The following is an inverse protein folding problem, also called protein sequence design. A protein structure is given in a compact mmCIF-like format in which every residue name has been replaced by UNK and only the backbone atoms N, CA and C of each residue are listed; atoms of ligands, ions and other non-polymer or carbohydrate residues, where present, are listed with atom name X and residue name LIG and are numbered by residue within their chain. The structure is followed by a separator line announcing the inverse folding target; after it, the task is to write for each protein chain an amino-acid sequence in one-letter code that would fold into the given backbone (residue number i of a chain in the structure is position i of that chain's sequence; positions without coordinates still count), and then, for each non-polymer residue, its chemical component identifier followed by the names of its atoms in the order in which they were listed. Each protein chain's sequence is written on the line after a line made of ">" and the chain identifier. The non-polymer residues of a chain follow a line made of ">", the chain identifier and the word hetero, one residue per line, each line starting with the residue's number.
data_IF_200552583119
#
_entry.id   IF_200552583119
#
_cell.length_a   1.000
_cell.length_b   1.000
_cell.length_c   1.000
_cell.angle_alpha   90.00
_cell.angle_beta   90.00
_cell.angle_gamma   90.00
#
_symmetry.space_group_name_H-M   'P 1'
#
loop_
_entity.id
_entity.type
_entity.pdbx_description
1 polymer ?
#
# COMPACT_ATOMS: atom_id res chain seq x y z
N UNK A 1 -30.08 -12.93 -17.70
CA UNK A 1 -28.83 -13.51 -19.33
C UNK A 1 -28.11 -12.22 -19.49
N UNK A 2 -26.63 -12.43 -18.96
CA UNK A 2 -25.86 -11.32 -19.18
C UNK A 2 -25.40 -11.62 -20.33
N UNK A 3 -24.80 -10.96 -21.43
CA UNK A 3 -24.37 -10.86 -22.72
C UNK A 3 -22.69 -11.64 -22.40
N UNK A 4 -22.16 -12.80 -22.95
CA UNK A 4 -21.14 -13.09 -22.74
C UNK A 4 -20.25 -12.70 -23.73
N UNK A 5 -20.42 -11.29 -23.82
CA UNK A 5 -19.16 -10.58 -24.68
C UNK A 5 -19.31 -8.65 -24.19
N UNK A 6 -19.78 -8.78 -23.06
CA UNK A 6 -19.53 -7.37 -22.44
C UNK A 6 -17.61 -7.68 -21.88
N UNK A 7 -16.85 -7.07 -22.37
CA UNK A 7 -15.63 -6.89 -21.49
C UNK A 7 -15.79 -6.49 -20.04
N UNK A 8 -15.44 -7.90 -19.44
CA UNK A 8 -14.99 -7.52 -18.05
C UNK A 8 -14.00 -6.56 -17.80
N UNK A 9 -14.80 -5.39 -16.64
CA UNK A 9 -13.45 -4.46 -16.70
C UNK A 9 -12.55 -5.05 -15.64
N UNK A 10 -11.47 -4.75 -16.00
CA UNK A 10 -10.42 -5.16 -15.90
C UNK A 10 -9.74 -5.37 -14.00
N UNK A 11 -9.27 -6.01 -13.01
CA UNK A 11 -9.13 -6.19 -11.82
C UNK A 11 -7.74 -4.70 -11.79
N UNK A 12 -7.89 -4.17 -10.35
CA UNK A 12 -7.12 -3.11 -10.04
C UNK A 12 -6.45 -3.50 -9.20
N UNK A 13 -5.05 -4.51 -8.81
CA UNK A 13 -4.08 -4.35 -7.76
C UNK A 13 -3.35 -2.95 -6.81
N UNK A 14 -4.11 -2.67 -5.45
CA UNK A 14 -3.75 -1.20 -5.07
C UNK A 14 -2.37 -1.46 -4.26
N UNK A 15 -1.66 -2.53 -4.70
CA UNK A 15 -0.81 -2.60 -3.73
C UNK A 15 0.31 -4.03 -4.45
N UNK A 16 1.82 -3.22 -4.90
CA UNK A 16 2.52 -4.24 -5.62
C UNK A 16 4.00 -2.98 -5.11
N UNK A 17 4.84 -3.65 -5.52
CA UNK A 17 6.40 -2.68 -5.39
C UNK A 17 7.19 -3.43 -6.55
N UNK A 18 7.56 -2.23 -7.50
CA UNK A 18 8.74 -1.94 -8.52
C UNK A 18 9.72 -0.98 -8.03
N UNK A 19 10.41 -1.10 -8.30
CA UNK A 19 11.68 -0.13 -8.43
C UNK A 19 12.35 0.27 -9.68
N UNK A 20 11.92 1.68 -9.82
CA UNK A 20 12.08 2.72 -10.89
C UNK A 20 13.82 2.54 -10.91
N UNK A 21 14.85 2.34 -12.22
CA UNK A 21 16.13 2.83 -12.47
C UNK A 21 16.19 3.91 -11.42
N UNK A 22 15.77 4.83 -11.32
CA UNK A 22 16.44 6.39 -10.57
C UNK A 22 15.97 5.78 -9.05
N UNK A 23 15.83 4.81 -8.46
CA UNK A 23 15.70 4.58 -7.22
C UNK A 23 16.74 3.81 -6.89
N UNK A 24 17.04 2.75 -8.26
CA UNK A 24 17.83 1.63 -7.98
C UNK A 24 19.19 2.43 -7.85
N UNK A 25 19.29 3.24 -8.77
CA UNK A 25 21.05 4.18 -9.25
C UNK A 25 20.80 4.67 -7.84
N UNK A 26 19.87 5.40 -7.05
CA UNK A 26 20.32 6.32 -5.74
C UNK A 26 20.84 5.06 -5.03
N UNK A 27 20.31 4.13 -4.87
CA UNK A 27 20.18 3.24 -3.65
C UNK A 27 21.56 2.35 -3.85
N UNK A 28 22.14 2.46 -5.57
CA UNK A 28 23.66 2.06 -5.48
C UNK A 28 24.87 3.03 -5.23
N UNK A 29 24.44 4.50 -5.32
CA UNK A 29 25.59 5.29 -4.84
C UNK A 29 25.39 5.99 -3.64
N UNK A 30 24.46 4.99 -3.03
CA UNK A 30 24.65 4.63 -1.04
C UNK A 30 25.60 4.04 -0.28
N UNK A 31 26.27 4.54 0.48
CA UNK A 31 27.18 3.49 1.50
C UNK A 31 26.71 3.00 3.02
N UNK A 32 25.82 3.96 3.34
CA UNK A 32 24.79 3.50 4.23
C UNK A 32 23.18 2.77 4.05
N UNK A 33 22.82 2.28 4.84
CA UNK A 33 21.46 1.52 4.82
C UNK A 33 20.31 2.42 4.41
N UNK A 34 19.23 2.97 3.72
CA UNK A 34 19.09 1.48 2.55
C UNK A 34 19.93 1.58 1.50
N UNK A 35 21.27 0.37 1.36
CA UNK A 35 21.98 0.75 -0.26
C UNK A 35 21.76 -0.67 -0.90
N UNK A 36 22.44 -0.74 -2.27
CA UNK A 36 22.30 -1.98 -2.77
C UNK A 36 23.77 -2.02 -3.13
N UNK A 37 24.63 -3.34 -3.21
CA UNK A 37 25.65 -3.79 -3.72
C UNK A 37 25.16 -5.20 -5.06
N UNK A 38 25.50 -5.05 -6.31
CA UNK A 38 25.00 -5.48 -7.14
C UNK A 38 23.17 -5.16 -7.07
N UNK A 39 23.01 -6.66 -6.70
CA UNK A 39 21.30 -6.15 -6.09
C UNK A 39 21.36 -7.12 -4.61
N UNK A 40 22.11 -6.92 -4.25
CA UNK A 40 21.96 -7.63 -2.33
C UNK A 40 21.59 -6.39 -2.42
N UNK A 41 20.36 -6.01 -0.89
CA UNK A 41 19.85 -5.15 -0.62
C UNK A 41 20.40 -5.15 0.95
N UNK A 42 21.00 -4.03 1.64
CA UNK A 42 21.26 -4.11 2.90
C UNK A 42 20.14 -2.81 3.88
N UNK A 43 19.61 -3.11 4.97
CA UNK A 43 19.13 -2.31 5.27
C UNK A 43 19.40 -2.42 6.93
N UNK A 44 18.84 -1.30 7.81
CA UNK A 44 19.09 -1.26 9.51
C UNK A 44 18.37 -2.50 9.97
N UNK A 45 17.42 -2.65 9.64
CA UNK A 45 16.34 -3.64 10.37
C UNK A 45 16.60 -5.31 10.37
N UNK A 46 17.08 -5.55 8.56
CA UNK A 46 16.78 -7.03 7.96
C UNK A 46 18.12 -7.18 7.92
N UNK A 47 18.46 -8.69 8.18
CA UNK A 47 19.84 -9.33 7.52
C UNK A 47 19.89 -8.68 5.86
N UNK A 48 21.12 -8.58 5.11
CA UNK A 48 21.13 -8.66 3.61
C UNK A 48 20.82 -9.83 2.98
N UNK A 49 19.69 -9.18 1.70
CA UNK A 49 19.27 -10.14 1.01
C UNK A 49 19.48 -10.08 -0.49
N UNK A 50 19.48 -11.03 -1.09
CA UNK A 50 18.98 -10.60 -3.06
C UNK A 50 17.66 -10.33 -3.37
N UNK A 51 17.85 -9.46 -4.44
CA UNK A 51 16.61 -8.97 -4.53
C UNK A 51 16.56 -9.64 -5.88
N UNK A 52 15.57 -9.81 -7.10
CA UNK A 52 15.63 -10.79 -8.17
C UNK A 52 16.04 -9.43 -9.14
N UNK A 53 16.50 -9.12 -10.16
CA UNK A 53 16.29 -8.13 -10.86
C UNK A 53 15.00 -8.09 -11.78
N UNK A 54 14.45 -9.20 -12.38
CA UNK A 54 13.77 -9.50 -13.34
C UNK A 54 12.55 -8.94 -12.34
N UNK A 55 11.92 -8.84 -10.83
CA UNK A 55 10.58 -8.53 -10.27
C UNK A 55 10.67 -7.34 -10.37
N UNK A 56 11.93 -6.57 -10.96
CA UNK A 56 11.58 -4.80 -10.82
C UNK A 56 12.04 -4.71 -12.43
N UNK A 57 11.74 -5.36 -13.47
CA UNK A 57 11.40 -5.15 -14.64
C UNK A 57 9.93 -4.73 -15.19
N UNK A 58 9.50 -3.87 -15.83
CA UNK A 58 8.49 -3.42 -15.98
C UNK A 58 7.65 -4.59 -16.90
N UNK A 59 7.98 -4.90 -18.08
CA UNK A 59 7.44 -5.59 -19.22
C UNK A 59 7.24 -7.27 -18.81
N UNK A 60 8.17 -7.86 -17.45
CA UNK A 60 8.01 -8.45 -17.02
C UNK A 60 6.92 -8.62 -15.91
N UNK A 61 6.25 -8.15 -15.39
CA UNK A 61 5.61 -7.28 -14.29
C UNK A 61 4.53 -7.14 -14.78
N UNK A 62 4.12 -6.34 -16.03
CA UNK A 62 2.57 -6.43 -16.99
C UNK A 62 2.38 -7.77 -17.38
N UNK A 63 3.27 -8.80 -17.85
CA UNK A 63 3.00 -10.02 -18.76
C UNK A 63 2.21 -10.81 -17.38
N UNK A 64 3.19 -10.52 -16.04
CA UNK A 64 2.80 -11.21 -14.81
C UNK A 64 1.28 -11.08 -14.19
N UNK A 65 1.15 -9.42 -14.72
CA UNK A 65 0.07 -9.07 -13.99
C UNK A 65 -1.01 -9.30 -14.97
N UNK A 66 -1.19 -9.46 -16.41
CA UNK A 66 -2.31 -9.90 -17.68
C UNK A 66 -2.12 -11.24 -17.13
N UNK A 67 -1.36 -12.28 -17.34
CA UNK A 67 -1.53 -13.75 -16.95
C UNK A 67 -2.55 -14.16 -15.36
N UNK A 68 -2.43 -12.65 -14.56
CA UNK A 68 -3.57 -12.62 -13.32
C UNK A 68 -4.48 -11.95 -13.67
N UNK A 69 -4.96 -11.29 -14.85
CA UNK A 69 -6.02 -11.03 -15.09
C UNK A 69 -5.76 -9.43 -14.33
N UNK A 70 -5.01 -8.82 -14.08
CA UNK A 70 -5.17 -7.31 -13.52
C UNK A 70 -4.67 -6.29 -14.51
N UNK A 71 -5.39 -5.66 -14.78
CA UNK A 71 -5.03 -4.44 -15.75
C UNK A 71 -4.60 -3.22 -15.31
N UNK A 72 -4.30 -3.38 -13.92
CA UNK A 72 -3.29 -1.73 -13.59
C UNK A 72 -3.39 -2.11 -12.34
N UNK A 73 -2.08 -1.91 -12.05
CA UNK A 73 -1.15 -1.95 -10.40
C UNK A 73 -0.84 -0.83 -10.27
N UNK A 74 -0.80 -0.62 -8.63
CA UNK A 74 -0.30 1.19 -8.30
C UNK A 74 0.42 0.33 -7.20
N UNK A 75 1.34 0.63 -7.60
CA UNK A 75 3.23 0.82 -6.96
C UNK A 75 3.18 1.39 -5.64
N UNK A 76 4.00 0.68 -4.57
CA UNK A 76 4.22 0.99 -3.36
C UNK A 76 5.50 1.42 -3.18
N UNK A 77 6.16 2.72 -2.64
CA UNK A 77 7.76 2.55 -2.63
C UNK A 77 7.54 1.33 -1.41
N UNK A 78 8.56 0.58 -1.51
CA UNK A 78 9.05 -0.25 0.04
C UNK A 78 9.08 0.18 1.22
N UNK A 79 8.43 0.32 1.92
CA UNK A 79 8.49 1.47 3.70
C UNK A 79 9.40 0.42 4.07
N UNK A 80 9.43 -0.66 4.06
CA UNK A 80 10.57 -1.30 4.93
C UNK A 80 12.14 -1.12 4.55
N UNK A 81 12.37 0.05 3.94
CA UNK A 81 13.92 -0.13 3.35
C UNK A 81 14.23 1.21 4.35
N UNK A 82 13.29 2.06 4.66
CA UNK A 82 12.90 3.02 5.92
C UNK A 82 13.96 4.70 5.26
N UNK A 83 13.08 4.51 3.63
CA UNK A 83 13.82 6.33 2.88
C UNK A 83 13.30 6.85 4.02
N UNK A 84 11.83 7.11 4.12
CA UNK A 84 11.09 8.14 4.48
C UNK A 84 11.87 8.35 6.09
N UNK A 85 12.43 7.60 7.28
CA UNK A 85 12.66 8.14 8.39
C UNK A 85 13.93 8.47 8.00
N UNK A 86 14.98 8.68 7.40
CA UNK A 86 16.44 9.15 6.58
C UNK A 86 16.00 11.15 7.30
N UNK A 87 17.27 11.35 7.79
CA UNK A 87 16.87 12.90 7.44
C UNK A 87 16.83 13.78 6.17
N UNK A 88 16.02 14.24 6.43
CA UNK A 88 15.69 15.17 5.14
C UNK A 88 16.39 15.35 3.77
N UNK A 89 17.91 15.40 3.96
CA UNK A 89 18.59 15.61 3.37
C UNK A 89 18.90 14.69 2.38
N UNK A 90 18.75 13.47 3.27
CA UNK A 90 19.36 12.10 2.33
C UNK A 90 17.53 11.45 1.82
N UNK A 91 16.44 11.20 2.54
CA UNK A 91 15.40 10.92 2.06
C UNK A 91 14.95 11.72 0.74
N UNK A 92 14.93 12.97 0.81
CA UNK A 92 14.66 13.57 0.09
C UNK A 92 15.04 13.18 -1.56
N UNK A 93 16.37 13.13 -2.15
CA UNK A 93 17.00 12.33 -3.41
C UNK A 93 16.32 11.62 -3.79
N UNK A 94 16.09 10.59 -2.75
CA UNK A 94 15.39 9.24 -3.03
C UNK A 94 13.75 9.01 -2.81
N UNK A 95 13.29 9.58 -2.41
CA UNK A 95 11.84 10.01 -2.89
C UNK A 95 11.68 10.57 -4.01
N UNK A 96 12.46 11.75 -4.02
CA UNK A 96 12.05 12.36 -6.16
C UNK A 96 12.67 11.40 -6.73
N UNK A 97 13.43 10.45 -6.46
CA UNK A 97 13.76 9.72 -7.75
C UNK A 97 12.98 8.47 -7.60
N UNK A 98 12.16 7.67 -6.92
CA UNK A 98 10.68 7.19 -6.52
C UNK A 98 10.04 8.31 -7.42
N UNK A 99 9.63 9.38 -7.42
CA UNK A 99 8.14 9.87 -8.39
C UNK A 99 8.63 10.17 -9.43
N UNK A 100 10.07 10.41 -9.66
CA UNK A 100 10.33 10.67 -10.97
C UNK A 100 10.09 9.27 -11.79
N UNK A 101 10.64 8.12 -11.09
CA UNK A 101 10.82 6.76 -11.72
C UNK A 101 9.18 6.35 -12.38
N UNK A 102 8.15 6.65 -10.96
CA UNK A 102 7.12 5.95 -11.65
C UNK A 102 6.42 6.67 -12.18
N UNK A 103 6.71 8.12 -12.86
CA UNK A 103 6.43 8.77 -14.09
C UNK A 103 6.75 8.48 -15.26
N UNK A 104 8.34 7.57 -15.38
CA UNK A 104 8.87 7.16 -16.29
C UNK A 104 8.08 5.94 -17.19
N UNK A 105 7.34 5.04 -15.90
CA UNK A 105 6.63 3.69 -16.22
C UNK A 105 5.78 3.84 -16.87
N UNK A 106 5.45 2.61 -17.75
CA UNK A 106 4.12 2.24 -18.63
C UNK A 106 2.96 2.83 -17.74
N UNK A 107 2.19 3.11 -18.79
CA UNK A 107 0.11 3.37 -18.12
C UNK A 107 -0.29 2.46 -17.39
N UNK A 108 0.32 1.11 -17.11
CA UNK A 108 0.26 -0.01 -16.57
C UNK A 108 0.23 0.53 -15.16
N UNK A 109 1.31 1.17 -14.91
CA UNK A 109 1.14 1.64 -13.76
C UNK A 109 0.92 2.64 -13.01
N UNK A 110 0.33 2.99 -11.62
CA UNK A 110 0.21 4.05 -11.03
C UNK A 110 1.11 3.91 -10.07
N UNK A 111 0.73 4.94 -8.84
CA UNK A 111 1.63 5.11 -7.51
C UNK A 111 1.41 5.54 -6.64
N UNK A 112 1.77 5.04 -5.25
CA UNK A 112 1.39 5.82 -4.21
C UNK A 112 2.55 7.07 -4.08
N UNK A 113 2.00 8.02 -3.43
CA UNK A 113 2.96 9.26 -3.39
C UNK A 113 3.91 8.52 -2.00
N UNK A 114 5.33 9.10 -1.71
CA UNK A 114 5.84 9.04 -0.15
C UNK A 114 6.32 10.46 0.16
N UNK A 115 6.48 10.54 1.48
CA UNK A 115 6.78 11.73 2.07
C UNK A 115 8.36 11.34 2.96
N UNK A 116 9.30 12.23 3.40
CA UNK A 116 10.20 12.25 4.44
C UNK A 116 9.14 12.25 5.53
N UNK A 117 9.80 11.61 6.71
CA UNK A 117 8.71 11.48 7.85
C UNK A 117 9.05 12.73 8.72
N UNK A 118 10.18 12.89 8.59
CA UNK A 118 10.73 14.61 9.25
C UNK A 118 10.63 15.37 8.37
N UNK A 119 9.84 16.47 8.94
CA UNK A 119 9.41 17.85 8.29
C UNK A 119 9.38 17.66 6.80
N UNK A 120 8.28 16.64 6.76
CA UNK A 120 7.55 16.82 5.14
C UNK A 120 7.15 17.92 5.03
N UNK A 121 6.69 18.25 3.50
CA UNK A 121 6.43 19.38 2.63
C UNK A 121 4.80 19.60 2.16
N UNK A 122 3.81 20.06 2.69
CA UNK A 122 2.38 19.43 2.57
C UNK A 122 2.06 20.32 1.11
N UNK A 123 2.95 21.53 1.18
CA UNK A 123 2.63 22.09 -0.43
C UNK A 123 2.99 21.48 -1.36
N UNK A 124 4.29 20.71 -1.23
CA UNK A 124 4.75 20.04 -2.44
C UNK A 124 4.35 18.67 -2.04
N UNK A 125 3.54 17.89 -1.14
CA UNK A 125 2.97 16.97 -1.76
C UNK A 125 1.56 17.39 -2.07
N UNK A 126 0.53 18.42 -2.15
CA UNK A 126 -0.61 18.83 -2.57
C UNK A 126 -0.59 19.09 -3.95
N UNK A 127 0.72 19.58 -4.56
CA UNK A 127 0.94 19.45 -6.52
C UNK A 127 1.43 18.64 -6.78
N UNK A 128 2.01 17.25 -5.88
CA UNK A 128 2.12 15.82 -6.53
C UNK A 128 1.29 15.26 -6.47
N UNK A 129 0.42 15.28 -6.07
CA UNK A 129 -0.79 14.58 -5.70
C UNK A 129 -2.00 15.22 -6.66
N UNK A 130 -2.19 16.34 -7.49
CA UNK A 130 -2.71 16.93 -8.73
C UNK A 130 -2.41 16.03 -9.67
N UNK A 131 -1.14 15.38 -9.73
CA UNK A 131 -0.89 14.20 -11.06
C UNK A 131 -0.99 12.73 -11.00
N UNK A 132 -2.23 12.80 -11.82
CA UNK A 132 -3.12 11.33 -12.26
C UNK A 132 -2.37 10.46 -11.82
N UNK A 133 -0.86 9.93 -12.35
CA UNK A 133 0.04 9.25 -11.77
C UNK A 133 0.55 8.75 -10.56
N UNK A 134 -0.48 9.79 -9.38
CA UNK A 134 -0.33 9.26 -7.79
C UNK A 134 -1.85 8.77 -7.28
N UNK A 135 -1.71 8.00 -7.20
CA UNK A 135 -3.50 7.41 -6.64
C UNK A 135 -3.48 8.05 -5.56
N UNK A 136 -2.44 8.27 -4.64
CA UNK A 136 -2.57 8.23 -2.94
C UNK A 136 -1.42 8.64 -2.29
N UNK A 137 -1.28 8.76 -1.04
CA UNK A 137 -0.23 8.80 0.09
C UNK A 137 -0.16 7.89 0.67
N UNK A 138 1.23 7.23 0.11
CA UNK A 138 1.53 6.14 1.58
C UNK A 138 2.06 6.62 2.94
N UNK A 139 1.85 5.91 4.09
CA UNK A 139 2.48 6.49 5.36
C UNK A 139 2.89 4.84 5.87
N UNK A 140 3.99 4.52 6.08
CA UNK A 140 4.63 3.82 6.88
C UNK A 140 3.99 3.34 8.22
N UNK A 141 3.42 2.76 8.34
CA UNK A 141 2.75 2.09 9.85
C UNK A 141 3.59 2.70 11.53
N UNK A 142 4.83 2.71 10.90
CA UNK A 142 5.68 2.84 12.20
C UNK A 142 5.88 4.77 12.64
N UNK A 143 4.78 5.65 11.22
CA UNK A 143 4.66 7.05 11.51
C UNK A 143 3.30 7.13 12.46
N UNK A 144 2.60 5.88 12.98
CA UNK A 144 1.48 5.96 13.46
C UNK A 144 1.12 5.30 14.50
N UNK A 145 2.35 4.80 15.48
CA UNK A 145 2.18 3.95 16.82
C UNK A 145 2.06 4.93 17.66
N UNK A 146 1.55 6.06 17.82
CA UNK A 146 0.85 6.35 19.14
C UNK A 146 0.44 8.34 18.71
N UNK A 147 -0.68 8.52 19.46
CA UNK A 147 -0.93 9.91 19.52
C UNK A 147 -0.11 10.86 18.62
N UNK A 148 1.06 11.52 19.77
CA UNK A 148 1.90 12.19 18.77
C UNK A 148 2.13 11.96 17.50
N UNK A 149 2.59 10.89 16.94
CA UNK A 149 2.78 10.12 16.07
C UNK A 149 1.57 10.51 14.76
N UNK A 150 0.49 10.35 15.03
CA UNK A 150 -0.98 10.66 14.45
C UNK A 150 -0.93 12.27 14.11
N UNK A 151 -0.84 12.77 15.15
CA UNK A 151 -0.80 14.68 15.40
C UNK A 151 0.44 14.79 14.24
N UNK A 152 1.40 14.42 14.37
CA UNK A 152 2.23 14.94 13.17
C UNK A 152 1.96 14.61 12.03
N UNK A 153 1.57 13.39 11.36
CA UNK A 153 0.92 12.81 10.86
C UNK A 153 -0.01 13.81 10.15
N UNK A 154 -1.18 14.27 10.52
CA UNK A 154 -2.32 14.98 10.71
C UNK A 154 -2.34 16.07 9.38
N UNK A 155 -0.94 16.28 9.09
CA UNK A 155 -0.43 17.38 8.09
C UNK A 155 -0.79 17.44 6.74
N UNK A 156 0.03 15.73 6.56
CA UNK A 156 0.12 14.99 5.35
C UNK A 156 -1.15 14.27 5.07
N UNK A 157 -1.61 13.88 6.22
CA UNK A 157 -3.20 13.64 5.81
C UNK A 157 -4.30 14.40 5.40
N UNK A 158 -4.44 15.38 5.74
CA UNK A 158 -5.16 16.18 5.75
C UNK A 158 -5.16 17.00 4.20
N UNK A 159 -4.06 16.68 4.00
CA UNK A 159 -3.52 17.63 2.44
C UNK A 159 -4.13 15.96 1.15
N UNK A 160 -4.04 14.72 1.65
CA UNK A 160 -4.45 13.84 1.45
C UNK A 160 -6.11 13.79 1.18
N UNK A 161 -7.12 14.09 2.26
CA UNK A 161 -8.36 14.59 2.35
C UNK A 161 -9.02 15.78 1.20
N UNK A 162 -8.14 16.46 1.22
CA UNK A 162 -8.45 17.70 0.28
C UNK A 162 -8.31 17.74 -0.63
N UNK A 163 -7.82 16.27 -1.15
CA UNK A 163 -7.19 15.83 -2.77
C UNK A 163 -8.07 15.04 -3.21
N UNK A 164 -8.83 14.65 -2.30
CA UNK A 164 -9.99 13.47 -2.44
C UNK A 164 -8.68 12.38 -3.14
N UNK A 165 -7.73 12.11 -2.10
CA UNK A 165 -6.63 10.81 -2.08
C UNK A 165 -6.57 10.36 -1.05
N UNK A 166 -6.37 8.74 -1.30
CA UNK A 166 -6.94 7.77 -0.16
C UNK A 166 -5.65 7.41 0.14
N UNK A 167 -5.50 7.22 1.50
CA UNK A 167 -3.88 6.64 2.38
C UNK A 167 -3.85 5.15 2.72
N UNK A 168 -2.30 5.03 1.97
CA UNK A 168 -2.31 3.59 2.20
C UNK A 168 -1.35 3.65 3.27
N UNK A 169 -1.95 2.57 4.47
CA UNK A 169 -0.51 2.64 5.67
C UNK A 169 -0.12 0.77 5.10
N UNK A 170 0.99 1.18 5.02
CA UNK A 170 1.84 0.13 4.65
C UNK A 170 2.92 0.25 5.44
N UNK A 171 3.24 -1.40 6.10
CA UNK A 171 4.66 -1.79 7.03
C UNK A 171 5.82 -1.14 6.94
N UNK A 172 6.51 -0.53 7.82
CA UNK A 172 7.35 0.37 8.09
C UNK A 172 8.79 -0.28 8.33
N UNK A 173 10.30 -0.20 8.02
CA UNK A 173 10.83 -0.71 8.88
C UNK A 173 11.31 -1.15 10.49
N UNK A 174 11.54 -2.42 10.66
CA UNK A 174 11.64 -3.12 11.41
C UNK A 174 12.91 -2.71 12.24
N UNK A 175 12.76 -2.57 13.98
CA UNK A 175 14.05 -2.30 14.81
C UNK A 175 14.71 -3.57 15.16
N UNK A 176 16.18 -3.73 14.87
CA UNK A 176 16.68 -4.60 15.00
C UNK A 176 17.41 -4.38 16.41
N UNK A 177 16.71 -5.70 17.24
CA UNK A 177 17.37 -5.77 18.39
C UNK A 177 18.45 -6.64 18.37
N UNK A 178 19.50 -5.82 19.68
CA UNK A 178 20.88 -6.14 19.07
C UNK A 178 21.36 -7.70 19.52
N UNK A 179 20.36 -8.38 20.29
CA UNK A 179 20.44 -9.71 21.31
C UNK A 179 20.06 -10.78 20.73
N UNK A 180 19.45 -11.07 19.22
CA UNK A 180 18.68 -12.17 18.87
C UNK A 180 18.76 -12.56 17.61
N UNK A 181 20.55 -12.09 17.10
CA UNK A 181 20.69 -12.08 15.43
C UNK A 181 20.38 -13.20 15.22
N UNK A 182 19.66 -14.30 15.10
CA UNK A 182 19.34 -15.70 14.57
C UNK A 182 17.91 -15.86 14.51
N UNK A 183 17.38 -14.44 14.17
CA UNK A 183 15.82 -14.60 13.55
C UNK A 183 15.59 -14.83 12.53
N UNK A 184 14.71 -15.90 11.82
CA UNK A 184 14.19 -16.58 10.33
C UNK A 184 13.74 -15.31 9.37
N UNK A 185 14.05 -15.63 8.59
CA UNK A 185 13.79 -14.70 7.12
C UNK A 185 12.30 -14.36 7.05
N UNK A 186 11.41 -15.19 7.51
CA UNK A 186 9.81 -14.60 7.56
C UNK A 186 9.17 -14.20 9.24
N UNK A 187 10.55 -13.40 9.94
CA UNK A 187 10.07 -13.26 11.11
C UNK A 187 9.59 -11.72 11.21
N UNK A 188 10.20 -11.00 10.49
CA UNK A 188 10.13 -9.61 9.88
C UNK A 188 8.41 -9.07 9.48
N UNK A 189 8.37 -10.09 7.98
CA UNK A 189 6.63 -10.27 7.86
C UNK A 189 5.57 -10.79 8.49
N UNK A 190 6.23 -11.58 9.61
CA UNK A 190 5.35 -12.36 10.38
C UNK A 190 4.68 -12.04 11.75
N UNK A 191 5.72 -11.04 12.68
CA UNK A 191 5.57 -10.41 13.32
C UNK A 191 5.66 -9.15 13.93
N UNK A 192 6.91 -8.32 13.15
CA UNK A 192 7.34 -6.90 13.07
C UNK A 192 6.21 -5.93 12.48
N UNK A 193 6.06 -6.75 10.86
CA UNK A 193 5.19 -5.66 10.21
C UNK A 193 3.46 -6.09 10.11
N UNK A 194 3.09 -7.46 11.08
CA UNK A 194 2.04 -7.33 11.55
C UNK A 194 1.35 -6.89 12.98
N UNK A 195 2.77 -6.28 13.91
CA UNK A 195 2.63 -5.72 15.06
C UNK A 195 2.65 -3.98 14.86
N UNK A 196 2.86 -3.85 13.67
CA UNK A 196 2.97 -2.02 13.20
C UNK A 196 1.60 -2.21 12.84
N UNK A 197 1.30 -2.95 11.59
CA UNK A 197 0.08 -2.76 11.57
C UNK A 197 -1.50 -2.31 12.10
N UNK A 198 -0.93 -3.61 13.23
CA UNK A 198 -2.85 -3.73 14.42
C UNK A 198 -2.04 -2.25 15.20
N UNK A 199 -0.62 -2.20 15.20
CA UNK A 199 -0.99 -0.57 16.54
C UNK A 199 -1.23 0.40 15.45
N UNK A 200 -1.15 0.63 13.95
CA UNK A 200 -1.73 1.51 13.65
C UNK A 200 -3.18 1.70 13.50
N UNK A 201 -3.88 0.30 13.23
CA UNK A 201 -5.58 0.37 13.07
C UNK A 201 -5.49 0.67 14.37
N UNK A 202 -5.61 0.49 15.58
CA UNK A 202 -5.67 0.53 17.04
C UNK A 202 -5.68 1.98 17.21
N UNK A 203 -4.66 2.60 16.92
CA UNK A 203 -4.12 4.10 16.64
C UNK A 203 -5.74 4.65 16.06
N UNK A 204 -5.84 4.94 14.68
CA UNK A 204 -6.66 5.48 13.81
C UNK A 204 -8.46 5.18 14.89
N UNK A 205 -8.49 4.21 15.24
CA UNK A 205 -9.44 3.49 16.15
C UNK A 205 -9.73 4.39 17.11
N UNK A 206 -8.68 4.50 18.10
CA UNK A 206 -8.72 4.80 19.37
C UNK A 206 -8.08 6.54 19.30
N UNK A 207 -7.71 6.92 18.64
CA UNK A 207 -7.41 8.81 18.54
C UNK A 207 -8.39 9.53 17.53
N UNK A 208 -9.29 8.74 17.07
CA UNK A 208 -10.65 9.50 16.18
C UNK A 208 -10.39 9.59 15.61
N UNK A 209 -9.23 9.13 14.27
CA UNK A 209 -9.05 9.05 13.06
C UNK A 209 -10.17 9.60 12.14
N UNK A 210 -11.21 8.67 12.03
CA UNK A 210 -12.74 8.90 10.95
C UNK A 210 -13.45 10.52 11.65
N UNK A 211 -13.43 10.91 12.82
CA UNK A 211 -13.76 12.01 13.45
C UNK A 211 -12.81 13.52 12.88
N UNK A 212 -11.47 13.00 12.82
CA UNK A 212 -10.52 14.38 12.28
C UNK A 212 -10.52 14.60 10.74
N UNK A 213 -10.93 13.29 10.19
CA UNK A 213 -10.86 12.78 8.63
C UNK A 213 -11.81 12.20 8.04
N UNK A 214 -12.99 13.42 8.38
CA UNK A 214 -14.55 12.59 7.74
C UNK A 214 -14.43 11.91 6.57
N UNK A 215 -13.76 12.43 5.71
CA UNK A 215 -13.51 12.32 3.76
C UNK A 215 -12.90 11.20 3.53
N UNK A 216 -11.27 11.27 4.93
CA UNK A 216 -10.63 10.73 4.02
C UNK A 216 -10.73 8.74 4.23
N UNK A 217 -10.68 8.49 2.47
CA UNK A 217 -10.33 6.94 2.53
C UNK A 217 -8.79 6.69 2.90
N UNK A 218 -9.17 5.35 3.75
CA UNK A 218 -7.87 4.64 4.45
C UNK A 218 -7.44 3.34 4.24
N UNK A 219 -6.91 3.12 3.41
CA UNK A 219 -6.62 1.00 3.07
C UNK A 219 -4.91 1.03 3.83
N UNK A 220 -5.16 -0.27 4.99
CA UNK A 220 -4.30 -0.55 5.49
C UNK A 220 -4.00 -2.16 4.63
N UNK A 221 -2.59 -2.19 4.55
CA UNK A 221 -1.54 -3.21 3.82
C UNK A 221 -1.61 -4.55 4.94
N UNK A 222 -1.48 -5.74 3.99
CA UNK A 222 -1.93 -7.15 4.60
C UNK A 222 -2.58 -7.41 5.64
N UNK A 223 -4.29 -6.85 4.98
CA UNK A 223 -5.08 -7.31 6.34
C UNK A 223 -4.96 -6.47 7.41
N UNK A 224 -4.36 -5.54 7.75
CA UNK A 224 -4.21 -4.51 9.04
C UNK A 224 -3.59 -4.84 9.68
N UNK A 225 -2.57 -6.00 9.37
CA UNK A 225 -2.28 -7.50 10.21
C UNK A 225 -3.10 -7.67 11.27
N UNK A 226 -4.24 -8.72 10.39
CA UNK A 226 -5.59 -9.01 11.61
C UNK A 226 -5.76 -8.01 12.61
N UNK A 227 -5.79 -7.15 12.62
CA UNK A 227 -6.25 -6.20 14.04
C UNK A 227 -7.86 -6.43 13.93
N UNK A 228 -8.48 -6.21 12.69
CA UNK A 228 -9.76 -6.07 13.18
C UNK A 228 -10.52 -7.71 13.99
N UNK A 229 -9.56 -9.15 13.46
CA UNK A 229 -10.63 -10.24 14.57
C UNK A 229 -10.21 -9.78 15.87
N UNK A 230 -9.19 -8.47 16.39
CA UNK A 230 -9.46 -8.60 17.77
C UNK A 230 -10.49 -7.97 18.49
N UNK A 231 -11.50 -7.30 17.42
CA UNK A 231 -12.87 -6.63 17.47
C UNK A 231 -13.16 -7.08 19.07
N UNK A 232 -14.06 -7.61 19.07
CA UNK A 232 -14.70 -8.56 20.00
C UNK A 232 -13.71 -9.26 22.03
N UNK A 233 -12.32 -8.91 21.24
CA UNK A 233 -11.63 -8.75 22.72
C UNK A 233 -11.35 -7.75 23.12
N UNK A 234 -11.29 -6.49 22.17
CA UNK A 234 -11.27 -4.93 22.14
C UNK A 234 -12.70 -4.52 23.12
N UNK A 235 -13.65 -4.88 23.31
CA UNK A 235 -15.22 -4.97 23.64
C UNK A 235 -15.11 -5.61 25.27
N UNK A 236 -14.47 -6.87 24.87
CA UNK A 236 -14.24 -7.44 26.66
C UNK A 236 -12.84 -7.05 27.20
N UNK A 237 -12.51 -5.90 26.95
CA UNK A 237 -11.53 -5.31 27.40
C UNK A 237 -11.96 -3.93 27.99
N UNK A 238 -13.11 -3.62 27.71
CA UNK A 238 -13.74 -2.63 28.63
C UNK A 238 -14.01 -1.22 26.67
N UNK A 239 -13.59 -1.42 25.56
CA UNK A 239 -13.59 -0.76 24.60
C UNK A 239 -14.88 -0.37 24.17
N UNK A 240 -15.37 0.37 23.45
CA UNK A 240 -16.46 0.67 22.37
C UNK A 240 -16.69 -0.17 21.70
N UNK A 241 -17.49 -0.62 21.27
CA UNK A 241 -17.83 -1.19 19.50
C UNK A 241 -17.90 -0.56 18.51
N UNK A 242 -17.08 -0.87 17.84
CA UNK A 242 -16.67 -0.52 16.88
C UNK A 242 -17.48 -0.37 15.55
N UNK A 243 -18.24 0.86 15.01
CA UNK A 243 -19.14 0.75 13.75
C UNK A 243 -18.02 0.83 12.58
N UNK A 244 -18.62 -0.19 11.46
CA UNK A 244 -18.31 -0.45 10.23
C UNK A 244 -18.35 0.95 10.09
N UNK A 245 -16.42 0.91 9.62
CA UNK A 245 -16.24 2.26 8.36
C UNK A 245 -16.09 2.18 6.80
N UNK A 246 -17.61 2.94 6.36
CA UNK A 246 -17.38 2.29 4.32
C UNK A 246 -15.78 2.91 4.33
N UNK A 247 -14.96 3.95 4.65
CA UNK A 247 -13.83 4.26 3.92
C UNK A 247 -12.84 3.82 4.58
N UNK A 248 -13.06 2.76 5.05
CA UNK A 248 -11.83 1.91 5.81
C UNK A 248 -11.78 0.68 4.93
N UNK A 249 -10.48 0.20 4.39
CA UNK A 249 -10.23 -1.17 3.70
C UNK A 249 -9.08 -1.38 4.13
N UNK A 250 -8.79 -3.22 3.72
CA UNK A 250 -7.58 -3.78 3.82
C UNK A 250 -7.51 -4.00 2.88
N UNK A 251 -6.03 -4.54 2.38
CA UNK A 251 -5.87 -5.14 1.21
C UNK A 251 -5.61 -6.94 1.51
N UNK A 252 -5.51 -7.77 0.71
CA UNK A 252 -5.51 -9.32 0.82
C UNK A 252 -3.95 -9.97 0.90
N UNK A 253 -3.26 -8.56 0.45
CA UNK A 253 -1.52 -9.27 1.05
C UNK A 253 -0.84 -9.79 1.70
N UNK A 254 -0.40 -11.15 1.23
CA UNK A 254 0.08 -12.27 2.28
C UNK A 254 -0.79 -13.27 2.78
N UNK A 255 -2.17 -12.91 2.89
CA UNK A 255 -3.38 -13.96 3.58
C UNK A 255 -3.94 -15.11 2.42
N UNK A 256 -4.24 -15.89 3.05
CA UNK A 256 -5.09 -17.21 2.17
C UNK A 256 -6.46 -17.00 2.60
N UNK A 257 -7.12 -17.66 2.13
CA UNK A 257 -8.55 -17.99 2.05
C UNK A 257 -9.05 -18.13 3.31
N UNK A 258 -8.49 -18.50 4.82
CA UNK A 258 -8.83 -18.70 6.08
C UNK A 258 -9.15 -17.54 6.24
N UNK A 259 -7.82 -16.54 6.57
CA UNK A 259 -7.55 -15.33 7.20
C UNK A 259 -8.84 -14.45 6.85
N UNK A 260 -8.59 -14.21 5.16
CA UNK A 260 -9.39 -13.61 4.57
C UNK A 260 -11.10 -13.85 4.87
N UNK A 261 -11.33 -15.16 4.83
CA UNK A 261 -12.44 -15.23 5.32
C UNK A 261 -13.11 -14.48 6.99
N UNK A 262 -12.38 -14.81 8.22
CA UNK A 262 -12.01 -14.23 9.25
C UNK A 262 -12.25 -12.48 8.95
N UNK A 263 -11.44 -12.22 8.26
CA UNK A 263 -11.52 -10.61 8.02
C UNK A 263 -12.97 -9.92 7.41
N UNK A 264 -13.41 -10.90 6.25
CA UNK A 264 -14.46 -10.64 5.92
C UNK A 264 -16.38 -10.89 6.64
N UNK A 265 -15.79 -12.01 7.53
CA UNK A 265 -16.79 -11.91 8.75
C UNK A 265 -17.18 -10.21 9.71
N UNK A 266 -15.96 -9.71 10.37
CA UNK A 266 -15.75 -8.88 11.35
C UNK A 266 -16.12 -7.81 10.24
N UNK A 267 -15.56 -7.37 8.77
CA UNK A 267 -15.61 -5.78 7.96
C UNK A 267 -16.51 -5.86 6.96
N UNK A 268 -16.99 -7.00 6.76
CA UNK A 268 -17.96 -7.20 5.77
C UNK A 268 -16.40 -6.80 4.53
N UNK A 269 -17.42 -7.79 2.78
CA UNK A 269 -16.84 -7.61 1.64
C UNK A 269 -16.05 -6.44 0.91
N UNK A 270 -16.99 -5.13 1.37
CA UNK A 270 -17.03 -3.83 1.10
C UNK A 270 -15.94 -3.54 1.38
N UNK A 271 -14.96 -3.93 2.26
CA UNK A 271 -13.75 -3.79 2.87
C UNK A 271 -12.53 -4.20 2.30
N UNK A 272 -12.63 -5.33 1.93
CA UNK A 272 -11.57 -6.12 1.36
C UNK A 272 -11.15 -5.66 -0.10
N UNK A 273 -9.87 -5.20 -0.32
CA UNK A 273 -9.77 -5.04 -1.65
C UNK A 273 -8.09 -6.05 -2.29
N UNK A 274 -8.11 -6.05 -3.51
CA UNK A 274 -7.13 -6.87 -3.93
C UNK A 274 -5.27 -5.75 -3.78
N UNK A 275 -4.71 -6.05 -3.44
CA UNK A 275 -3.53 -6.56 -3.19
C UNK A 275 -2.68 -7.86 -2.85
N UNK A 276 -1.66 -7.48 -3.97
CA UNK A 276 -0.74 -8.54 -4.03
C UNK A 276 0.51 -8.32 -3.04
N UNK A 277 0.81 -7.29 -2.83
CA UNK A 277 2.20 -7.54 -2.19
C UNK A 277 3.21 -8.06 -3.31
N UNK A 278 3.54 -8.15 -4.50
CA UNK A 278 4.10 -8.41 -5.70
C UNK A 278 5.83 -7.16 -5.69
N UNK A 279 6.39 -8.31 -5.71
CA UNK A 279 6.85 -9.56 -6.03
C UNK A 279 6.93 -10.11 -4.59
N UNK A 280 6.64 -10.14 -3.33
CA UNK A 280 6.68 -11.06 -2.36
C UNK A 280 5.31 -11.83 -2.28
N UNK A 281 4.21 -11.83 -2.89
CA UNK A 281 2.99 -12.16 -2.93
C UNK A 281 2.43 -12.59 -4.32
N UNK A 282 1.30 -13.07 -4.35
CA UNK A 282 0.34 -12.77 -5.58
C UNK A 282 -1.48 -12.37 -5.64
N UNK A 283 -1.50 -12.08 -6.66
CA UNK A 283 -3.33 -11.56 -6.54
C UNK A 283 -3.85 -12.31 -6.17
N UNK A 284 -4.84 -12.61 -5.47
CA UNK A 284 -5.93 -13.69 -5.27
C UNK A 284 -7.07 -13.43 -6.60
N UNK A 285 -6.54 -14.69 -7.59
CA UNK A 285 -7.45 -14.55 -8.59
C UNK A 285 -9.40 -14.81 -8.03
N UNK A 286 -9.44 -15.99 -7.43
CA UNK A 286 -10.53 -16.02 -7.19
C UNK A 286 -10.83 -16.37 -5.40
N UNK A 287 -12.28 -15.89 -4.81
CA UNK A 287 -12.85 -15.56 -3.33
C UNK A 287 -14.00 -15.76 -2.97
N UNK A 288 -14.62 -16.54 -2.28
CA UNK A 288 -15.50 -16.83 -1.74
C UNK A 288 -17.13 -16.68 -3.14
N UNK A 289 -16.69 -17.06 -4.29
CA UNK A 289 -17.76 -17.30 -5.45
C UNK A 289 -17.19 -15.78 -6.40
N UNK A 290 -17.80 -15.51 -7.22
CA UNK A 290 -18.09 -14.53 -8.47
C UNK A 290 -18.22 -13.42 -8.11
N UNK A 291 -19.20 -12.94 -7.34
CA UNK A 291 -19.57 -11.68 -6.62
C UNK A 291 -18.22 -11.20 -5.78
N UNK A 292 -18.43 -11.97 -5.13
CA UNK A 292 -17.20 -11.80 -3.89
C UNK A 292 -15.66 -11.30 -4.52
N UNK A 293 -15.56 -11.81 -5.34
CA UNK A 293 -14.18 -11.90 -6.57
C UNK A 293 -13.99 -10.25 -7.22
N UNK A 294 -15.53 -10.39 -7.80
CA UNK A 294 -16.02 -8.98 -8.55
C UNK A 294 -15.96 -7.93 -7.75
N UNK A 295 -16.50 -7.89 -6.40
CA UNK A 295 -16.09 -6.65 -5.47
C UNK A 295 -14.80 -6.34 -5.11
N UNK A 296 -14.07 -7.27 -4.48
CA UNK A 296 -12.62 -7.49 -3.95
C UNK A 296 -11.77 -6.87 -5.34
N UNK A 297 -12.03 -7.50 -6.56
CA UNK A 297 -11.12 -7.22 -7.50
C UNK A 297 -11.37 -5.75 -8.52
N UNK A 298 -12.43 -5.34 -8.18
CA UNK A 298 -12.79 -4.38 -9.67
C UNK A 298 -14.22 -3.53 -8.47
N UNK A 299 -14.80 -3.73 -7.91
CA UNK A 299 -15.64 -2.71 -7.20
C UNK A 299 -14.85 -2.22 -6.09
N UNK A 300 -14.48 -2.58 -4.84
CA UNK A 300 -13.57 -1.82 -4.00
C UNK A 300 -12.78 -1.27 -4.21
N UNK A 301 -11.18 -1.72 -4.90
CA UNK A 301 -10.47 -0.76 -5.26
C UNK A 301 -11.15 0.57 -6.61
N UNK A 302 -11.99 0.37 -7.11
CA UNK A 302 -12.44 2.03 -7.66
C UNK A 302 -13.22 2.44 -6.35
N UNK A 303 -13.81 2.18 -5.33
CA UNK A 303 -14.30 2.86 -4.13
C UNK A 303 -13.06 3.35 -3.62
N UNK A 304 -12.12 2.75 -3.28
CA UNK A 304 -10.73 3.50 -2.66
C UNK A 304 -10.32 4.38 -3.32
N UNK A 305 -10.03 4.06 -4.69
CA UNK A 305 -9.13 5.06 -5.65
C UNK A 305 -9.88 6.05 -6.71
N UNK A 306 -11.45 6.46 -6.42
CA UNK A 306 -12.07 7.04 -6.82
C UNK A 306 -11.74 7.46 -7.88
N UNK A 307 -12.24 9.10 -8.53
CA UNK A 307 -11.83 9.08 -9.94
C UNK A 307 -10.42 8.99 -10.50
N UNK A 308 -9.46 8.74 -10.02
CA UNK A 308 -8.09 8.17 -10.22
C UNK A 308 -8.26 6.58 -11.72
N UNK A 309 -9.48 5.66 -10.85
CA UNK A 309 -9.90 4.78 -11.64
C UNK A 309 -10.58 4.90 -12.97
N UNK A 310 -11.60 5.68 -13.00
CA UNK A 310 -12.32 6.50 -13.75
C UNK A 310 -12.14 6.98 -15.16
N UNK A 311 -11.31 7.63 -15.02
CA UNK A 311 -10.22 8.17 -16.06
C UNK A 311 -9.56 7.20 -17.29
N UNK A 312 -9.33 5.97 -16.94
CA UNK A 312 -8.96 4.79 -17.86
C UNK A 312 -10.09 4.28 -18.61
N UNK A 313 -10.97 4.59 -18.40
CA UNK A 313 -12.37 4.01 -19.15
C UNK A 313 -12.90 4.73 -20.47
N UNK A 314 -12.91 5.86 -20.36
CA UNK A 314 -13.20 7.12 -21.18
C UNK A 314 -11.75 7.24 -22.62
N UNK A 315 -11.18 7.13 -22.17
CA UNK A 315 -10.54 7.05 -23.65
C UNK A 315 -9.96 5.76 -24.58
N UNK A 316 -10.12 4.98 -23.69
CA UNK A 316 -10.18 3.42 -24.77
C UNK A 316 -11.72 3.24 -25.56
N UNK A 317 -12.67 3.96 -25.74
CA UNK A 317 -13.97 3.72 -26.66
C UNK A 317 -14.19 4.23 -28.01
N UNK A 318 -13.01 5.29 -28.18
CA UNK A 318 -12.26 6.05 -29.48
C UNK A 318 -11.82 5.63 -30.00
N UNK A 319 -10.96 4.53 -30.17
CA UNK A 319 -9.90 4.11 -30.39
C UNK A 319 -10.07 2.98 -31.36
N UNK A 320 -11.59 2.51 -31.94
CA UNK A 320 -11.96 1.40 -32.79
C UNK A 320 -13.09 1.96 -33.76
N UNK A 321 -13.34 2.96 -34.13
CA UNK A 321 -14.09 3.76 -34.94
C UNK A 321 -13.57 4.72 -35.58
N UNK A 322 -12.95 4.24 -36.80
CA UNK A 322 -12.15 5.30 -37.78
C UNK A 322 -11.32 3.65 -38.79
#
# INVERSE_FOLDING_TARGET
>A
MTDPHEPSTPAVDIHQHLWPDDLVDRLRARSRPPYLRGWTLHTDGEPPYDVEPKDHDPATRIAADHDAEVGSACLSLSAPLGIERLPRPEAGPLVDAWHRGLRALPDHFRGWASVPEVDPDPAALADLLRDPRFVGLQLPATQLLSAAAWERAARVLLVAELADKPVLVHPGPVTRRPLEGTEPGWWAPVVGYVGQLQAAWWGWQSFAGRAAFPGLRVVFGAGAGLAPLHHERHVLRGGEELALDPLLFVDAAGYGPRALDALVRVLGIDALVLGSDRPYGEPVRTLFGDAATHAVRVTNPARLLGDAVRQQGGEQEWAFAS
#
